data_IF_489656635357
#
_entry.id   IF_489656635357
#
_cell.length_a   1.000
_cell.length_b   1.000
_cell.length_c   1.000
_cell.angle_alpha   90.00
_cell.angle_beta   90.00
_cell.angle_gamma   90.00
#
_symmetry.space_group_name_H-M   'P 1'
#
loop_
_entity.id
_entity.type
_entity.pdbx_description
1 polymer ?
#
# COMPACT_ATOMS: atom_id res chain seq x y z
N UNK A 1 1.40 -10.35 15.30
CA UNK A 1 1.88 -11.40 14.06
C UNK A 1 2.93 -12.46 14.18
N UNK A 2 2.76 -13.79 14.17
CA UNK A 2 4.02 -14.11 13.81
C UNK A 2 4.98 -14.37 12.12
N UNK A 3 5.46 -14.74 11.84
CA UNK A 3 6.23 -14.87 10.56
C UNK A 3 5.18 -15.17 9.73
N UNK A 4 4.66 -14.32 8.56
CA UNK A 4 3.65 -14.39 7.41
C UNK A 4 3.48 -15.83 6.97
N UNK A 5 4.52 -16.55 6.49
CA UNK A 5 5.45 -17.60 5.61
C UNK A 5 4.59 -18.72 6.60
N UNK A 6 4.48 -18.58 8.19
CA UNK A 6 4.68 -19.61 8.70
C UNK A 6 2.80 -19.63 9.10
N UNK A 7 1.91 -18.82 9.30
CA UNK A 7 1.11 -18.37 9.46
C UNK A 7 0.11 -19.39 7.92
N UNK A 8 0.72 -18.27 6.80
CA UNK A 8 0.08 -19.15 5.50
C UNK A 8 0.50 -20.57 5.24
N UNK A 9 1.28 -21.16 5.62
CA UNK A 9 1.64 -22.80 6.02
C UNK A 9 0.45 -23.40 6.48
N UNK A 10 -0.27 -23.08 7.29
CA UNK A 10 -1.07 -23.52 7.91
C UNK A 10 -2.75 -23.36 7.86
N UNK A 11 -3.09 -21.59 7.59
CA UNK A 11 -4.18 -21.19 7.30
C UNK A 11 -4.54 -19.90 5.75
N UNK A 12 -5.13 -19.89 5.38
CA UNK A 12 -5.27 -18.25 4.79
C UNK A 12 -5.60 -17.62 5.56
N UNK A 13 -4.79 -16.38 5.11
CA UNK A 13 -5.34 -14.75 4.72
C UNK A 13 -5.78 -14.22 4.59
N UNK A 14 -7.30 -13.91 5.54
CA UNK A 14 -8.01 -12.19 4.69
C UNK A 14 -7.49 -11.08 4.43
N UNK A 15 -7.64 -10.47 3.11
CA UNK A 15 -7.03 -9.38 2.95
C UNK A 15 -7.73 -8.27 2.79
N UNK A 16 -8.02 -7.08 3.29
CA UNK A 16 -9.04 -6.29 2.43
C UNK A 16 -8.89 -6.31 1.31
N UNK A 17 -10.42 -5.21 0.36
CA UNK A 17 -10.42 -4.88 -0.67
C UNK A 17 -9.67 -3.24 -1.17
N UNK A 18 -10.30 -3.19 -1.95
CA UNK A 18 -10.01 -1.80 -3.15
C UNK A 18 -10.42 -0.66 -1.92
N UNK A 19 -9.05 0.02 -2.34
CA UNK A 19 -9.35 1.43 -1.44
C UNK A 19 -9.97 2.56 -2.09
N UNK A 20 -8.97 2.64 -3.26
CA UNK A 20 -10.10 3.55 -4.09
C UNK A 20 -11.10 3.70 -4.42
N UNK A 21 -11.90 2.41 -4.94
CA UNK A 21 -13.43 2.32 -4.91
C UNK A 21 -14.33 2.85 -3.82
N UNK A 22 -13.95 2.45 -2.64
CA UNK A 22 -14.49 2.60 -1.36
C UNK A 22 -14.18 3.88 -0.77
N UNK A 23 -13.29 4.55 -1.09
CA UNK A 23 -12.78 6.00 -0.56
C UNK A 23 -13.89 6.85 -1.14
N UNK A 24 -13.36 6.30 -2.78
CA UNK A 24 -14.38 6.94 -3.62
C UNK A 24 -14.27 9.12 -3.57
N UNK A 25 -12.88 9.11 -4.05
CA UNK A 25 -11.95 10.00 -4.44
C UNK A 25 -12.84 10.65 -5.76
N UNK A 26 -12.62 12.34 -5.07
CA UNK A 26 -12.82 13.35 -6.33
C UNK A 26 -12.47 12.61 -7.56
N UNK A 27 -13.19 13.22 -9.08
CA UNK A 27 -12.96 12.43 -10.16
C UNK A 27 -11.53 13.08 -11.04
N UNK A 28 -10.81 12.25 -11.31
CA UNK A 28 -9.14 12.42 -11.49
C UNK A 28 -8.57 12.52 -10.77
N UNK A 29 -8.68 12.87 -9.13
CA UNK A 29 -7.89 12.33 -8.07
C UNK A 29 -7.28 11.56 -7.77
N UNK A 30 -5.96 11.17 -7.45
CA UNK A 30 -4.74 10.25 -6.98
C UNK A 30 -5.84 9.84 -5.64
N UNK A 31 -6.14 8.48 -5.17
CA UNK A 31 -6.49 7.86 -3.71
C UNK A 31 -5.08 8.21 -3.00
N UNK A 32 -4.06 8.38 -3.46
CA UNK A 32 -3.08 8.70 -2.57
C UNK A 32 -3.05 9.82 -1.51
N UNK A 33 -3.50 11.00 -2.38
CA UNK A 33 -3.00 11.91 -1.83
C UNK A 33 -4.08 11.75 -0.70
N UNK A 34 -4.71 11.78 -0.51
CA UNK A 34 -5.67 11.17 1.01
C UNK A 34 -4.79 11.07 2.03
N UNK A 35 -3.90 10.42 1.63
CA UNK A 35 -3.15 9.88 3.14
C UNK A 35 -2.46 11.52 3.88
N UNK A 36 -2.40 12.42 3.31
CA UNK A 36 -2.21 13.80 3.61
C UNK A 36 -2.84 14.77 3.82
N UNK A 37 -4.27 14.73 3.40
CA UNK A 37 -5.72 15.45 2.53
C UNK A 37 -6.42 15.18 3.74
N UNK A 38 -6.68 13.98 3.77
CA UNK A 38 -7.73 13.25 4.57
C UNK A 38 -7.28 11.99 5.18
N UNK A 39 -6.70 12.16 6.22
CA UNK A 39 -5.80 11.16 6.69
C UNK A 39 -7.11 10.21 7.57
N UNK A 40 -8.08 10.89 8.01
CA UNK A 40 -9.19 10.16 8.69
C UNK A 40 -10.22 9.57 8.06
N UNK A 41 -10.28 9.83 6.52
CA UNK A 41 -10.96 8.77 5.39
C UNK A 41 -10.20 7.53 5.38
N UNK A 42 -8.90 7.82 4.89
CA UNK A 42 -8.15 6.53 4.74
C UNK A 42 -8.24 5.81 6.24
N UNK A 43 -8.01 6.07 7.22
CA UNK A 43 -8.25 5.49 8.55
C UNK A 43 -9.54 4.53 8.70
N UNK A 44 -10.66 5.35 8.54
CA UNK A 44 -11.90 5.01 8.52
C UNK A 44 -12.09 4.16 7.42
N UNK A 45 -11.83 3.79 6.10
CA UNK A 45 -11.66 2.62 5.63
C UNK A 45 -10.95 1.59 5.52
N UNK A 46 -9.82 1.66 6.42
CA UNK A 46 -8.85 0.35 7.18
C UNK A 46 -9.80 -0.23 8.34
N UNK A 47 -10.27 0.90 9.15
CA UNK A 47 -10.86 0.22 10.28
C UNK A 47 -12.10 -0.56 10.15
N UNK A 48 -13.19 0.09 8.86
CA UNK A 48 -14.28 -1.41 8.31
C UNK A 48 -13.58 -2.22 7.72
N UNK A 49 -12.15 -2.42 7.14
CA UNK A 49 -12.53 -3.45 6.65
C UNK A 49 -11.78 -4.60 7.69
N UNK A 50 -11.20 -3.88 8.77
CA UNK A 50 -10.90 -4.57 10.16
C UNK A 50 -12.00 -5.28 10.76
N UNK A 51 -13.01 -4.04 10.92
CA UNK A 51 -14.35 -4.51 11.40
C UNK A 51 -14.67 -6.03 10.56
N UNK A 52 -15.01 -5.74 9.50
CA UNK A 52 -15.76 -6.66 8.84
C UNK A 52 -14.41 -8.24 8.62
N UNK A 53 -13.52 -8.03 9.24
CA UNK A 53 -12.87 -9.04 9.22
C UNK A 53 -11.64 -9.87 8.40
N UNK A 54 -11.04 -8.11 7.85
CA UNK A 54 -9.94 -8.65 7.42
C UNK A 54 -8.59 -8.97 8.15
N UNK A 55 -7.49 -9.82 8.08
CA UNK A 55 -6.71 -10.13 9.03
C UNK A 55 -5.20 -9.29 8.33
N UNK A 56 -5.13 -9.15 7.08
CA UNK A 56 -4.55 -8.14 6.57
C UNK A 56 -5.19 -6.65 5.63
N UNK A 57 -4.21 -5.76 5.69
CA UNK A 57 -4.44 -4.92 4.73
C UNK A 57 -3.90 -4.26 4.02
N UNK A 58 -3.69 -3.35 3.29
CA UNK A 58 -2.92 -3.14 2.17
C UNK A 58 -2.51 -1.33 2.51
N UNK A 59 -1.41 -1.04 2.13
CA UNK A 59 -1.28 0.64 2.54
C UNK A 59 -2.09 1.63 1.57
N UNK A 60 -2.24 2.46 1.77
CA UNK A 60 -2.80 3.08 0.49
C UNK A 60 -2.03 4.14 -0.38
N UNK A 61 -0.82 3.30 -1.17
CA UNK A 61 -0.27 3.17 -1.80
C UNK A 61 0.49 3.39 -3.28
N UNK A 62 -0.80 2.45 -4.08
CA UNK A 62 -1.22 1.58 -5.21
C UNK A 62 -0.40 2.04 -6.20
N UNK A 63 -0.28 3.65 -6.42
CA UNK A 63 0.13 4.63 -7.77
C UNK A 63 1.57 5.19 -7.12
N UNK A 64 2.47 4.56 -5.77
CA UNK A 64 3.33 5.01 -5.79
C UNK A 64 4.90 5.12 -6.82
N UNK A 65 4.45 3.22 -6.99
CA UNK A 65 5.55 3.54 -8.00
C UNK A 65 5.30 4.21 -9.76
N UNK A 66 4.12 4.99 -9.62
CA UNK A 66 4.12 5.31 -11.19
C UNK A 66 4.32 7.29 -10.91
N UNK A 67 4.04 7.28 -9.38
CA UNK A 67 4.49 8.52 -8.79
C UNK A 67 6.15 8.57 -8.79
N UNK A 68 6.85 7.51 -8.43
CA UNK A 68 8.67 7.75 -8.04
C UNK A 68 8.62 7.60 -9.32
N UNK A 69 8.52 7.16 -10.48
CA UNK A 69 9.07 6.28 -12.07
C UNK A 69 8.79 8.15 -12.77
N UNK A 70 8.10 9.42 -12.23
CA UNK A 70 7.86 10.30 -12.83
C UNK A 70 8.40 11.11 -12.06
N UNK A 71 9.02 10.98 -11.17
CA UNK A 71 10.04 11.79 -10.21
C UNK A 71 8.90 13.18 -9.39
N UNK A 72 7.43 12.50 -9.23
CA UNK A 72 6.57 13.46 -8.81
C UNK A 72 7.06 14.26 -7.29
N UNK A 73 7.47 15.27 -6.74
CA UNK A 73 7.64 16.02 -5.58
C UNK A 73 6.74 15.26 -4.38
N UNK A 74 7.26 14.89 -3.51
CA UNK A 74 6.26 14.42 -2.25
C UNK A 74 6.03 13.17 -2.15
N UNK A 75 6.53 12.27 -3.33
CA UNK A 75 5.77 10.85 -3.11
C UNK A 75 6.19 10.06 -1.91
N UNK A 76 7.38 10.43 -1.44
CA UNK A 76 8.19 9.92 -0.39
C UNK A 76 7.29 9.91 1.11
N UNK A 77 6.82 11.37 0.92
CA UNK A 77 5.70 11.74 2.01
C UNK A 77 4.40 10.90 2.61
N UNK A 78 3.72 11.09 0.99
CA UNK A 78 2.57 9.84 0.78
C UNK A 78 2.65 8.59 0.94
N UNK A 79 4.02 8.08 1.13
CA UNK A 79 4.45 6.38 1.45
C UNK A 79 4.41 6.76 2.77
N UNK A 80 5.05 7.75 3.63
CA UNK A 80 5.24 7.85 5.00
C UNK A 80 4.04 7.96 5.96
N UNK A 81 2.99 8.72 5.15
CA UNK A 81 1.79 9.33 5.26
C UNK A 81 1.07 7.66 5.62
N UNK A 82 0.54 6.92 4.22
CA UNK A 82 0.05 5.38 3.85
C UNK A 82 0.30 4.50 4.58
N UNK A 83 1.77 4.33 5.20
CA UNK A 83 2.28 3.42 5.75
C UNK A 83 1.92 3.69 7.43
N UNK A 84 1.90 4.87 7.98
CA UNK A 84 1.46 5.20 9.62
C UNK A 84 -0.03 4.80 9.42
N UNK A 85 -0.83 5.40 8.50
CA UNK A 85 -2.32 5.27 8.55
C UNK A 85 -2.29 3.36 8.65
N UNK A 86 -1.90 2.76 7.69
CA UNK A 86 -2.30 1.62 8.07
C UNK A 86 -2.04 0.85 9.16
N UNK A 87 -0.71 1.28 9.50
CA UNK A 87 -0.15 0.33 10.64
C UNK A 87 -1.09 1.19 12.57
N UNK A 88 -1.29 2.17 12.19
CA UNK A 88 -1.72 2.91 13.27
C UNK A 88 -3.70 1.93 13.37
N UNK A 89 -3.87 1.93 11.89
CA UNK A 89 -5.43 0.78 12.21
C UNK A 89 -5.06 -0.95 12.34
N UNK A 90 -4.08 -1.13 12.21
CA UNK A 90 -3.86 -2.42 12.63
C UNK A 90 -3.71 -2.69 13.60
N UNK A 91 -2.84 -2.08 14.42
CA UNK A 91 -2.68 -1.94 15.83
C UNK A 91 -3.57 -2.72 16.58
N UNK A 92 -4.81 -1.97 16.56
CA UNK A 92 -6.16 -2.28 17.03
C UNK A 92 -6.84 -3.70 17.18
N UNK A 93 -6.49 -4.37 16.37
CA UNK A 93 -6.60 -5.62 15.33
C UNK A 93 -5.41 -6.83 15.63
N UNK A 94 -4.92 -6.22 15.92
CA UNK A 94 -3.54 -7.06 15.56
C UNK A 94 -3.30 -7.84 14.06
N UNK A 95 -3.40 -6.89 12.95
CA UNK A 95 -3.57 -7.23 11.94
C UNK A 95 -1.84 -7.17 11.04
N UNK A 96 -1.61 -7.72 9.96
CA UNK A 96 -1.13 -7.52 9.32
C UNK A 96 -1.03 -6.61 8.69
N UNK A 97 0.04 -5.89 7.96
CA UNK A 97 0.31 -4.79 7.10
C UNK A 97 0.87 -4.96 5.95
N UNK A 98 0.68 -4.78 4.60
CA UNK A 98 1.67 -4.99 3.31
C UNK A 98 2.25 -3.68 2.66
N UNK A 99 2.77 -3.52 2.53
CA UNK A 99 3.05 -2.34 1.67
C UNK A 99 2.74 -2.85 0.48
N UNK A 100 1.66 -1.80 -0.16
CA UNK A 100 1.28 -1.97 -1.53
C UNK A 100 1.90 -1.27 -2.94
N UNK A 101 2.33 -2.17 -3.92
CA UNK A 101 2.99 -1.27 -5.19
C UNK A 101 1.96 -1.97 -6.61
N UNK A 102 1.67 -0.82 -7.06
CA UNK A 102 0.73 -0.52 -8.08
C UNK A 102 1.92 -0.69 -9.35
N UNK A 103 1.44 -1.02 -10.53
CA UNK A 103 2.35 -0.67 -12.00
C UNK A 103 3.47 0.21 -11.47
N UNK A 104 4.44 0.09 -12.33
CA UNK A 104 5.37 1.52 -12.47
C UNK A 104 4.98 1.07 -14.53
N UNK A 105 5.30 2.38 -15.07
CA UNK A 105 5.94 2.14 -16.91
C UNK A 105 7.18 1.52 -16.68
N UNK A 106 7.14 1.25 -18.15
CA UNK A 106 8.43 0.10 -17.99
C UNK A 106 8.73 0.96 -19.40
N UNK A 107 10.09 1.32 -19.30
CA UNK A 107 11.04 2.05 -20.95
C UNK A 107 12.23 1.28 -20.93
N UNK A 108 12.80 1.40 -22.11
CA UNK A 108 14.52 1.30 -22.59
C UNK A 108 14.96 2.32 -21.20
N UNK A 109 14.19 3.53 -20.92
CA UNK A 109 15.34 4.35 -20.36
C UNK A 109 14.94 3.83 -19.01
N UNK A 110 13.96 3.70 -18.61
CA UNK A 110 13.65 3.64 -17.20
C UNK A 110 12.93 2.47 -17.14
N UNK A 111 13.53 1.23 -16.55
CA UNK A 111 12.70 0.00 -16.43
C UNK A 111 12.10 -0.11 -15.42
N UNK A 112 10.66 -0.57 -15.14
CA UNK A 112 9.73 -0.50 -13.73
C UNK A 112 10.63 -0.87 -12.90
N UNK A 113 11.38 -1.66 -12.62
CA UNK A 113 12.05 -2.33 -11.40
C UNK A 113 12.91 -0.97 -10.69
N UNK A 114 13.49 -0.54 -11.32
CA UNK A 114 14.21 1.21 -10.71
C UNK A 114 12.76 1.65 -9.88
N UNK A 115 11.81 1.98 -10.34
CA UNK A 115 10.69 2.46 -9.18
C UNK A 115 10.12 1.58 -8.35
N UNK A 116 10.02 0.43 -8.70
CA UNK A 116 9.48 -0.46 -7.87
C UNK A 116 10.85 -0.87 -6.90
N UNK A 117 12.11 -0.71 -7.00
CA UNK A 117 13.62 -0.58 -5.96
C UNK A 117 13.15 0.57 -5.32
N UNK A 118 12.74 1.93 -5.63
CA UNK A 118 12.98 2.63 -4.70
C UNK A 118 11.71 3.22 -3.94
N UNK A 119 10.39 2.35 -4.27
CA UNK A 119 9.69 2.70 -3.26
C UNK A 119 9.62 1.36 -2.05
N UNK A 120 9.73 0.11 -2.86
CA UNK A 120 10.31 -0.81 -1.67
C UNK A 120 11.30 -0.46 -0.85
N UNK A 121 12.24 0.06 -0.84
CA UNK A 121 13.13 0.91 -0.08
C UNK A 121 12.99 1.61 1.20
N UNK A 122 12.40 2.37 0.49
CA UNK A 122 11.37 3.54 0.86
C UNK A 122 10.41 2.88 2.21
N UNK A 123 9.82 2.22 1.90
CA UNK A 123 8.94 1.31 2.76
C UNK A 123 9.84 0.79 4.01
N UNK A 124 10.91 -0.30 3.47
CA UNK A 124 11.70 -1.38 3.93
C UNK A 124 12.00 -0.17 5.11
N UNK A 125 12.72 1.06 4.92
CA UNK A 125 13.25 2.19 5.79
C UNK A 125 11.84 2.43 6.95
N UNK A 126 10.66 2.53 6.29
CA UNK A 126 9.91 2.82 7.46
C UNK A 126 9.55 1.88 8.42
N UNK A 127 9.99 0.42 8.01
CA UNK A 127 10.03 -0.67 8.88
C UNK A 127 8.74 -1.68 8.58
N UNK A 128 8.71 -1.83 7.04
CA UNK A 128 7.86 -2.96 6.10
C UNK A 128 8.73 -4.04 5.99
N UNK A 129 8.17 -5.20 5.79
CA UNK A 129 8.37 -6.40 5.99
C UNK A 129 7.98 -7.33 4.75
N UNK A 130 6.38 -6.68 4.98
CA UNK A 130 5.51 -7.39 3.75
C UNK A 130 5.18 -6.56 2.86
N UNK A 131 5.19 -6.92 1.35
CA UNK A 131 5.18 -6.04 0.60
C UNK A 131 4.35 -6.87 -0.40
N UNK A 132 3.57 -6.16 -1.24
CA UNK A 132 2.25 -7.13 -2.37
C UNK A 132 2.42 -5.89 -3.40
N UNK A 133 3.23 -6.56 -4.74
CA UNK A 133 3.03 -6.38 -6.01
C UNK A 133 1.43 -6.73 -6.58
N UNK A 134 0.85 -5.96 -6.45
CA UNK A 134 -0.78 -6.26 -7.71
C UNK A 134 -0.86 -5.01 -8.90
N UNK A 135 -1.50 -6.04 -9.72
CA UNK A 135 -1.82 -5.53 -11.38
C UNK A 135 -0.81 -5.26 -12.01
N UNK A 136 -0.09 -6.38 -11.82
CA UNK A 136 1.29 -6.53 -12.65
C UNK A 136 0.83 -7.45 -13.71
N UNK A 137 1.38 -6.78 -15.26
CA UNK A 137 1.41 -7.90 -16.60
C UNK A 137 2.22 -8.66 -16.62
N UNK A 138 3.47 -8.44 -15.82
CA UNK A 138 4.59 -9.72 -15.70
C UNK A 138 5.56 -9.65 -14.83
N UNK A 139 6.42 -10.74 -14.39
CA UNK A 139 7.04 -11.39 -13.31
C UNK A 139 8.42 -10.72 -14.07
N UNK A 140 8.38 -9.16 -13.56
CA UNK A 140 10.16 -8.64 -13.94
C UNK A 140 10.40 -8.36 -12.37
#
# INVERSE_FOLDING_TARGET
>A
MTDIREYLAHKPLLFDGGMGTYYKAAPGADCEMANLTDPEGVKKVHAEYLAAGAQAIKTNTFGLPRMAAAQMPGWEELAEAGWKLACDAAAEKDAVVFADLGPAPDTEAAPASSAYGLVAQQFAALGAKNFLFETLSSDV
#
